data_IF_776256823272
#
_entry.id   IF_776256823272
#
_cell.length_a   1.000
_cell.length_b   1.000
_cell.length_c   1.000
_cell.angle_alpha   90.00
_cell.angle_beta   90.00
_cell.angle_gamma   90.00
#
_symmetry.space_group_name_H-M   'P 1'
#
loop_
_entity.id
_entity.type
_entity.pdbx_description
1 polymer ?
#
# COMPACT_ATOMS: atom_id res chain seq x y z
N UNK A 1 27.58 5.53 1.91
CA UNK A 1 26.14 4.70 2.22
C UNK A 1 25.40 5.26 1.43
N UNK A 2 24.88 4.03 0.16
CA UNK A 2 23.72 4.40 -0.46
C UNK A 2 22.41 4.71 -0.16
N UNK A 3 22.38 5.99 -0.37
CA UNK A 3 20.84 6.37 0.21
C UNK A 3 19.81 5.82 -1.02
N UNK A 4 18.70 5.00 0.02
CA UNK A 4 17.91 4.36 -1.31
C UNK A 4 16.69 5.21 -1.31
N UNK A 5 16.71 5.53 -2.65
CA UNK A 5 16.16 6.36 -3.48
C UNK A 5 14.89 6.37 -3.69
N UNK A 6 14.01 6.93 -2.57
CA UNK A 6 12.63 7.14 -2.62
C UNK A 6 11.89 7.76 -2.98
N UNK A 7 10.71 7.61 -4.14
CA UNK A 7 10.55 7.85 -5.47
C UNK A 7 9.16 7.92 -5.08
N UNK A 8 8.40 9.38 -5.64
CA UNK A 8 7.05 8.89 -5.66
C UNK A 8 6.18 8.86 -6.83
N UNK A 9 5.33 7.94 -6.97
CA UNK A 9 4.80 7.31 -8.24
C UNK A 9 3.38 7.81 -8.00
N UNK A 10 2.65 7.49 -9.05
CA UNK A 10 0.86 7.36 -9.45
C UNK A 10 0.73 6.53 -10.20
N UNK A 11 -0.05 5.33 -9.74
CA UNK A 11 -0.68 4.00 -10.54
C UNK A 11 -2.44 4.59 -10.20
N UNK A 12 -2.92 4.10 -11.66
CA UNK A 12 -4.29 3.53 -11.74
C UNK A 12 -4.64 2.85 -11.19
N UNK A 13 -5.99 3.15 -10.34
CA UNK A 13 -6.92 2.02 -9.33
C UNK A 13 -8.26 2.21 -9.75
N UNK A 14 -8.86 1.41 -10.57
CA UNK A 14 -10.47 1.38 -10.62
C UNK A 14 -10.68 2.86 -11.14
N UNK A 15 -9.95 3.57 -11.71
CA UNK A 15 -10.44 4.73 -12.71
C UNK A 15 -9.91 6.14 -11.80
N UNK A 16 -9.29 5.66 -10.06
CA UNK A 16 -8.74 6.88 -9.56
C UNK A 16 -7.25 6.73 -9.32
N UNK A 17 -6.56 7.92 -9.36
CA UNK A 17 -4.93 7.75 -8.98
C UNK A 17 -4.69 7.48 -7.68
N UNK A 18 -3.84 6.50 -7.18
CA UNK A 18 -2.81 6.37 -6.41
C UNK A 18 -1.48 6.51 -6.11
N UNK A 19 -1.56 7.42 -5.16
CA UNK A 19 0.06 7.76 -4.41
C UNK A 19 0.45 6.72 -4.43
N UNK A 20 1.46 6.36 -4.36
CA UNK A 20 2.62 5.44 -4.50
C UNK A 20 4.18 5.46 -4.23
N UNK A 21 4.64 4.79 -3.21
CA UNK A 21 6.88 4.99 -3.25
C UNK A 21 6.73 3.66 -3.70
N UNK A 22 7.76 4.61 -4.53
CA UNK A 22 9.04 3.04 -5.29
C UNK A 22 10.08 2.91 -4.19
N UNK A 23 10.19 1.62 -4.17
CA UNK A 23 10.91 1.29 -3.08
C UNK A 23 11.48 -0.24 -3.61
N UNK A 24 12.81 0.00 -3.51
CA UNK A 24 13.53 -1.04 -4.54
C UNK A 24 12.65 -1.99 -5.50
N UNK A 25 12.23 -1.34 -6.59
CA UNK A 25 11.40 -1.80 -7.89
C UNK A 25 10.14 -1.72 -7.72
N UNK A 26 9.38 -1.82 -5.99
CA UNK A 26 8.45 -2.51 -5.86
C UNK A 26 7.57 -0.80 -6.10
N UNK A 27 6.35 -0.61 -6.08
CA UNK A 27 4.96 0.40 -6.14
C UNK A 27 4.35 0.09 -4.66
N UNK A 28 4.43 0.81 -3.38
CA UNK A 28 4.07 0.56 -1.77
C UNK A 28 2.79 2.12 -2.13
N UNK A 29 1.89 1.66 -1.61
CA UNK A 29 0.77 2.31 -1.29
C UNK A 29 0.14 2.35 0.43
N UNK A 30 -0.23 3.33 0.75
CA UNK A 30 -0.72 3.48 2.37
C UNK A 30 -2.15 3.03 2.10
N UNK A 31 -2.46 1.37 2.59
CA UNK A 31 -3.51 1.15 2.35
C UNK A 31 -5.03 1.35 3.30
N UNK A 32 -4.64 1.91 4.56
CA UNK A 32 -5.41 2.99 5.01
C UNK A 32 -6.55 3.66 4.27
N UNK A 33 -5.90 5.05 3.79
CA UNK A 33 -6.87 5.82 3.13
C UNK A 33 -7.63 5.15 1.81
N UNK A 34 -6.80 3.81 1.12
CA UNK A 34 -7.49 3.19 0.48
C UNK A 34 -8.68 2.23 0.87
N UNK A 35 -8.88 1.82 1.95
CA UNK A 35 -9.61 0.75 2.80
C UNK A 35 -10.80 1.47 2.85
N UNK A 36 -10.98 3.17 3.63
CA UNK A 36 -11.28 3.75 3.91
C UNK A 36 -12.02 4.59 3.08
N UNK A 37 -11.53 4.73 1.74
CA UNK A 37 -12.34 5.40 0.59
C UNK A 37 -13.31 4.62 -0.06
N UNK A 38 -13.22 2.92 0.02
CA UNK A 38 -13.63 1.82 -0.29
C UNK A 38 -14.89 2.05 1.05
N UNK A 39 -15.32 2.73 1.39
CA UNK A 39 -16.07 2.93 3.05
C UNK A 39 -16.24 1.30 3.95
N UNK A 40 -15.17 0.69 3.94
CA UNK A 40 -14.69 -0.16 4.71
C UNK A 40 -13.80 0.28 6.10
N UNK A 41 -14.27 -0.65 7.31
CA UNK A 41 -13.78 -0.65 8.26
C UNK A 41 -12.07 -0.77 8.20
N UNK A 42 -11.10 0.02 8.92
CA UNK A 42 -9.82 -0.51 8.47
C UNK A 42 -9.25 -1.50 9.32
N UNK A 43 -10.00 -1.41 10.65
CA UNK A 43 -9.60 -2.12 11.63
C UNK A 43 -9.40 -3.59 11.32
N UNK A 44 -10.66 -4.00 10.60
CA UNK A 44 -11.10 -5.49 10.25
C UNK A 44 -9.57 -5.92 9.07
N UNK A 45 -9.85 -4.98 8.22
CA UNK A 45 -9.00 -5.36 7.20
C UNK A 45 -7.29 -5.27 7.67
N UNK A 46 -7.02 -4.38 8.41
CA UNK A 46 -5.36 -4.45 8.96
C UNK A 46 -5.02 -5.90 9.36
N UNK A 47 -6.64 -6.29 10.31
CA UNK A 47 -6.01 -7.54 10.61
C UNK A 47 -6.48 -8.75 9.31
N UNK A 48 -6.52 -8.75 8.02
CA UNK A 48 -6.77 -9.67 7.49
C UNK A 48 -5.34 -9.39 7.03
N UNK A 49 -4.44 -8.36 6.37
CA UNK A 49 -3.66 -7.91 5.70
C UNK A 49 -2.37 -8.32 6.96
N UNK A 50 -2.34 -8.36 7.66
CA UNK A 50 -1.04 -8.40 9.04
C UNK A 50 -1.36 -10.25 8.85
N UNK A 51 -2.10 -11.04 9.33
CA UNK A 51 -2.01 -12.21 9.13
C UNK A 51 -1.97 -12.92 7.61
N UNK A 52 -2.32 -12.56 7.00
CA UNK A 52 -1.55 -12.86 5.25
C UNK A 52 -0.39 -12.78 4.97
N UNK A 53 0.54 -11.86 5.40
CA UNK A 53 1.91 -11.38 5.72
C UNK A 53 2.37 -12.76 6.83
N UNK A 54 1.65 -13.20 7.54
CA UNK A 54 2.57 -14.18 8.95
C UNK A 54 2.44 -15.85 8.36
N UNK A 55 1.91 -15.76 7.29
CA UNK A 55 1.66 -16.82 6.80
C UNK A 55 3.21 -16.95 5.46
N UNK A 56 3.64 -16.45 4.92
CA UNK A 56 4.71 -16.40 4.22
C UNK A 56 6.11 -15.93 4.85
N UNK A 57 6.29 -15.64 5.91
CA UNK A 57 7.44 -16.00 7.04
C UNK A 57 7.53 -17.22 7.44
#
# INVERSE_FOLDING_TARGET
>A
MHESQVQIGTVDFHGNELITVLYRNIEYVAMKPVVEGMGLSWQGQQTKIRTSLTYQA
#
